data_IF_244481490196
#
_entry.id   IF_244481490196
#
_cell.length_a   1.000
_cell.length_b   1.000
_cell.length_c   1.000
_cell.angle_alpha   90.00
_cell.angle_beta   90.00
_cell.angle_gamma   90.00
#
_symmetry.space_group_name_H-M   'P 1'
#
loop_
_entity.id
_entity.type
_entity.pdbx_description
1 polymer ?
#
# COMPACT_ATOMS: atom_id res chain seq x y z
N UNK A 1 -20.36 -29.69 0.01
CA UNK A 1 -19.11 -28.60 -0.52
C UNK A 1 -18.38 -28.54 0.20
N UNK A 2 -17.53 -27.53 -0.86
CA UNK A 2 -16.28 -27.59 0.73
C UNK A 2 -16.08 -26.29 0.22
N UNK A 3 -15.40 -25.49 1.88
CA UNK A 3 -15.16 -23.55 1.65
C UNK A 3 -14.57 -22.82 0.88
N UNK A 4 -13.30 -23.47 0.26
CA UNK A 4 -12.38 -23.73 -0.18
C UNK A 4 -12.96 -23.72 -2.13
N UNK A 5 -13.67 -24.31 -1.98
CA UNK A 5 -14.09 -24.88 -3.44
C UNK A 5 -15.41 -23.33 -4.08
N UNK A 6 -15.60 -22.77 -2.61
CA UNK A 6 -16.99 -21.56 -2.60
C UNK A 6 -15.30 -20.61 -2.82
N UNK A 7 -14.71 -20.18 -2.10
CA UNK A 7 -13.54 -19.08 -1.66
C UNK A 7 -13.13 -19.09 -3.81
N UNK A 8 -12.74 -20.36 -3.80
CA UNK A 8 -11.85 -20.56 -5.79
C UNK A 8 -12.68 -20.00 -6.57
N UNK A 9 -14.21 -20.46 -6.64
CA UNK A 9 -15.20 -19.65 -7.35
C UNK A 9 -15.53 -18.74 -6.98
N UNK A 10 -15.59 -17.74 -6.00
CA UNK A 10 -15.68 -16.41 -5.84
C UNK A 10 -14.20 -15.61 -7.04
N UNK A 11 -13.49 -16.21 -6.09
CA UNK A 11 -12.18 -15.69 -6.54
C UNK A 11 -11.59 -15.62 -8.26
N UNK A 12 -12.60 -16.63 -8.39
CA UNK A 12 -12.39 -16.99 -10.00
C UNK A 12 -13.72 -15.96 -10.53
N UNK A 13 -14.18 -15.87 -10.14
CA UNK A 13 -15.31 -14.76 -10.98
C UNK A 13 -14.94 -13.24 -10.39
N UNK A 14 -14.00 -13.16 -9.70
CA UNK A 14 -14.08 -11.73 -9.16
C UNK A 14 -13.16 -11.31 -10.50
N UNK A 15 -13.41 -10.15 -10.84
CA UNK A 15 -12.24 -8.76 -11.01
C UNK A 15 -11.72 -7.83 -10.75
N UNK A 16 -11.57 -7.36 -9.22
CA UNK A 16 -10.40 -7.07 -8.48
C UNK A 16 -9.89 -7.79 -7.37
N UNK A 17 -8.71 -7.84 -6.78
CA UNK A 17 -8.93 -8.29 -5.18
C UNK A 17 -9.75 -8.18 -3.99
N UNK A 18 -10.32 -9.35 -3.58
CA UNK A 18 -11.22 -9.61 -2.22
C UNK A 18 -10.53 -9.91 -1.38
N UNK A 19 -10.89 -9.06 -0.38
CA UNK A 19 -10.74 -8.72 1.15
C UNK A 19 -11.39 -9.87 1.82
N UNK A 20 -10.53 -10.39 2.81
CA UNK A 20 -11.37 -11.46 3.44
C UNK A 20 -12.91 -11.38 3.90
N UNK A 21 -13.16 -9.99 4.13
CA UNK A 21 -14.22 -9.48 4.67
C UNK A 21 -14.93 -9.42 3.67
N UNK A 22 -15.00 -9.03 2.48
CA UNK A 22 -16.11 -9.09 1.23
C UNK A 22 -16.01 -10.60 0.87
N UNK A 23 -15.07 -11.41 0.97
CA UNK A 23 -15.72 -13.14 0.77
C UNK A 23 -16.30 -13.37 2.03
N UNK A 24 -15.83 -13.34 2.72
CA UNK A 24 -17.09 -13.58 4.21
C UNK A 24 -18.81 -13.40 3.95
N UNK A 25 -18.61 -11.92 3.61
CA UNK A 25 -19.88 -11.25 2.95
C UNK A 25 -20.53 -11.65 2.16
N UNK A 26 -19.52 -12.11 0.94
CA UNK A 26 -20.90 -12.56 0.09
C UNK A 26 -20.86 -14.33 0.09
N UNK A 27 -20.39 -15.11 0.69
CA UNK A 27 -20.59 -16.33 1.33
C UNK A 27 -21.94 -16.18 2.44
N UNK A 28 -21.99 -15.32 3.22
CA UNK A 28 -22.99 -14.84 4.16
C UNK A 28 -24.07 -14.58 3.30
N UNK A 29 -24.07 -13.81 2.33
CA UNK A 29 -25.61 -12.86 1.61
C UNK A 29 -25.95 -14.11 0.84
N UNK A 30 -25.37 -15.56 0.25
CA UNK A 30 -25.92 -16.30 -0.39
C UNK A 30 -27.09 -16.93 0.48
N UNK A 31 -27.42 -16.74 1.35
CA UNK A 31 -28.04 -17.54 2.47
C UNK A 31 -29.41 -17.32 1.99
N UNK A 32 -29.83 -15.91 1.47
CA UNK A 32 -30.86 -15.33 1.16
C UNK A 32 -31.21 -15.37 -0.17
N UNK A 33 -30.80 -16.37 -1.23
CA UNK A 33 -31.48 -16.57 -2.03
C UNK A 33 -32.79 -17.48 -2.45
N UNK A 34 -33.66 -17.09 -2.47
CA UNK A 34 -35.14 -18.57 -2.86
C UNK A 34 -34.85 -18.65 -4.08
N UNK A 35 -34.06 -18.73 -4.72
CA UNK A 35 -33.72 -20.26 -5.69
C UNK A 35 -32.89 -21.01 -4.95
N UNK A 36 -32.51 -21.25 -4.35
CA UNK A 36 -31.83 -21.96 -3.69
C UNK A 36 -32.16 -22.80 -2.86
N UNK A 37 -32.52 -23.90 -3.43
CA UNK A 37 -32.76 -25.39 -2.84
C UNK A 37 -31.95 -26.14 -1.66
N UNK A 38 -30.84 -25.64 -1.50
CA UNK A 38 -29.65 -26.42 -0.62
C UNK A 38 -29.83 -24.80 0.61
N UNK A 39 -29.78 -25.42 2.15
CA UNK A 39 -29.09 -24.41 2.97
C UNK A 39 -27.67 -24.00 2.79
N UNK A 40 -27.75 -22.73 2.91
CA UNK A 40 -25.84 -22.03 3.27
C UNK A 40 -25.41 -23.03 3.97
N UNK A 41 -24.46 -24.42 4.21
CA UNK A 41 -23.74 -24.09 4.92
C UNK A 41 -22.73 -23.59 5.79
N UNK A 42 -22.49 -22.67 4.81
CA UNK A 42 -21.14 -21.45 5.34
C UNK A 42 -22.03 -20.22 5.47
N UNK A 43 -23.29 -20.08 5.98
CA UNK A 43 -23.89 -18.76 6.29
C UNK A 43 -23.28 -18.32 7.64
N UNK A 44 -22.51 -19.10 8.84
CA UNK A 44 -21.98 -18.30 10.09
C UNK A 44 -20.47 -18.40 9.89
N UNK A 45 -20.24 -18.79 8.61
CA UNK A 45 -18.68 -18.41 8.12
C UNK A 45 -18.23 -17.39 9.48
N UNK A 46 -16.50 -17.71 9.71
CA UNK A 46 -15.88 -16.82 9.90
C UNK A 46 -14.90 -16.32 9.14
N UNK A 47 -14.18 -14.91 9.50
CA UNK A 47 -12.96 -14.57 8.97
C UNK A 47 -11.78 -15.18 9.05
N UNK A 48 -11.45 -15.77 10.08
CA UNK A 48 -10.52 -16.88 10.55
C UNK A 48 -10.63 -18.08 9.94
N UNK A 49 -12.05 -18.42 9.30
CA UNK A 49 -12.18 -19.93 8.82
C UNK A 49 -11.38 -19.26 7.48
N UNK A 50 -12.38 -18.50 6.61
CA UNK A 50 -11.81 -18.12 5.14
C UNK A 50 -9.97 -17.75 4.65
N UNK A 51 -9.61 -17.10 6.10
CA UNK A 51 -8.19 -16.82 6.18
C UNK A 51 -7.63 -18.16 6.16
N UNK A 52 -7.83 -19.59 6.88
CA UNK A 52 -7.17 -20.52 6.79
C UNK A 52 -7.66 -20.97 5.44
N UNK A 53 -8.65 -20.75 4.57
CA UNK A 53 -8.68 -21.18 3.46
C UNK A 53 -8.44 -21.04 2.37
N UNK A 54 -7.95 -19.32 2.23
CA UNK A 54 -7.08 -19.15 1.25
C UNK A 54 -5.86 -19.35 1.42
N UNK A 55 -5.22 -19.92 2.75
CA UNK A 55 -4.10 -20.50 2.77
C UNK A 55 -3.74 -21.85 2.10
N UNK A 56 -4.70 -22.72 2.65
CA UNK A 56 -4.96 -23.74 2.08
C UNK A 56 -4.68 -23.93 0.43
N UNK A 57 -5.75 -23.13 -0.29
CA UNK A 57 -5.76 -22.70 -1.44
C UNK A 57 -4.59 -22.52 -2.08
N UNK A 58 -3.62 -21.88 -1.37
CA UNK A 58 -2.21 -21.07 -1.98
C UNK A 58 -1.37 -22.29 -2.17
N UNK A 59 -1.55 -22.80 -0.90
CA UNK A 59 -0.54 -24.01 -1.01
C UNK A 59 -1.12 -25.42 -1.85
N UNK A 60 -2.38 -25.58 -2.17
CA UNK A 60 -2.40 -26.91 -3.00
C UNK A 60 -2.60 -26.00 -4.18
N UNK A 61 -2.22 -24.96 -5.00
CA UNK A 61 -2.22 -24.86 -6.31
C UNK A 61 -0.86 -24.67 -6.68
N UNK A 62 0.30 -24.58 -5.28
CA UNK A 62 1.98 -25.01 -5.45
C UNK A 62 2.07 -25.87 -5.30
N UNK A 63 1.30 -27.29 -4.78
CA UNK A 63 1.70 -28.56 -5.02
C UNK A 63 0.96 -29.20 -6.25
N UNK A 64 0.21 -28.69 -6.26
CA UNK A 64 -0.70 -29.13 -8.22
C UNK A 64 0.02 -28.76 -9.02
N UNK A 65 1.25 -27.65 -9.11
CA UNK A 65 1.72 -26.87 -10.15
C UNK A 65 0.77 -26.67 -11.50
N UNK A 66 0.04 -25.94 -10.68
CA UNK A 66 -1.08 -24.97 -11.36
C UNK A 66 -0.59 -23.69 -12.12
N UNK A 67 -0.76 -23.40 -13.45
CA UNK A 67 -0.47 -22.40 -14.12
C UNK A 67 -0.98 -21.14 -13.70
N UNK A 68 -1.72 -20.93 -12.68
CA UNK A 68 -2.16 -19.87 -11.66
C UNK A 68 -1.83 -20.02 -10.17
N UNK A 69 -1.89 -18.72 -9.70
CA UNK A 69 -1.58 -19.15 -7.93
C UNK A 69 -2.39 -18.07 -7.46
N UNK A 70 -2.68 -18.06 -6.67
CA UNK A 70 -3.11 -16.98 -4.95
C UNK A 70 -2.24 -16.28 -4.57
N UNK A 71 -2.31 -15.00 -5.00
CA UNK A 71 -1.29 -13.91 -4.72
C UNK A 71 -2.33 -12.99 -3.80
N UNK A 72 -2.03 -12.49 -2.64
CA UNK A 72 -2.34 -11.27 -1.55
C UNK A 72 -1.58 -10.38 -1.87
N UNK A 73 -2.37 -9.20 -2.65
CA UNK A 73 -2.59 -7.97 -2.45
C UNK A 73 -2.44 -7.14 -1.16
N UNK A 74 -2.30 -5.67 -1.54
CA UNK A 74 -2.71 -4.53 -0.22
C UNK A 74 -4.17 -4.73 -0.02
N UNK A 75 -5.06 -4.94 -1.42
CA UNK A 75 -6.17 -4.53 -1.33
C UNK A 75 -7.43 -5.95 -0.73
N UNK A 76 -6.45 -7.12 -1.07
CA UNK A 76 -7.06 -8.26 -0.66
C UNK A 76 -6.23 -9.48 -1.56
N UNK A 77 -7.14 -10.61 -1.42
CA UNK A 77 -6.32 -11.43 -2.59
C UNK A 77 -7.12 -11.96 -3.84
N UNK A 78 -6.57 -12.11 -5.10
CA UNK A 78 -6.78 -12.78 -6.74
C UNK A 78 -5.48 -13.61 -6.78
N UNK A 79 -6.75 -14.32 -8.22
CA UNK A 79 -5.69 -15.45 -9.14
C UNK A 79 -4.94 -14.23 -9.68
N UNK A 80 -4.11 -14.84 -10.11
CA UNK A 80 -2.84 -14.36 -10.99
C UNK A 80 -2.38 -15.49 -11.54
N UNK A 81 -1.67 -15.31 -12.97
CA UNK A 81 -1.34 -16.17 -13.90
C UNK A 81 0.32 -16.33 -12.93
N UNK A 82 0.84 -18.29 -13.45
CA UNK A 82 1.93 -17.92 -12.79
C UNK A 82 3.03 -17.28 -13.41
N UNK A 83 4.31 -16.33 -13.04
CA UNK A 83 5.29 -16.10 -14.06
C UNK A 83 5.48 -16.59 -14.92
N UNK A 84 5.78 -18.10 -14.90
CA UNK A 84 6.30 -18.55 -15.61
C UNK A 84 5.38 -18.74 -17.26
N UNK A 85 4.23 -18.10 -17.19
CA UNK A 85 3.33 -17.98 -18.55
C UNK A 85 3.27 -16.67 -18.95
N UNK A 86 4.33 -16.15 -18.48
CA UNK A 86 3.89 -14.29 -18.56
C UNK A 86 3.91 -14.46 -20.15
N UNK A 87 5.15 -14.63 -20.70
CA UNK A 87 5.38 -14.62 -22.06
C UNK A 87 4.24 -14.62 -22.94
N UNK A 88 3.55 -15.75 -22.95
CA UNK A 88 2.44 -16.06 -23.58
C UNK A 88 0.98 -15.37 -23.36
N UNK A 89 1.03 -15.23 -22.31
CA UNK A 89 -0.32 -14.13 -21.81
C UNK A 89 0.04 -12.63 -22.29
N UNK A 90 0.87 -11.98 -22.36
CA UNK A 90 1.31 -10.71 -23.04
C UNK A 90 1.17 -10.57 -24.71
N UNK A 91 1.26 -11.99 -25.21
CA UNK A 91 1.29 -11.95 -26.69
C UNK A 91 -0.69 -11.92 -27.15
N UNK A 92 -1.38 -12.56 -25.81
CA UNK A 92 -2.95 -12.57 -26.03
C UNK A 92 -3.44 -11.17 -25.79
N UNK A 93 -2.60 -10.42 -24.51
CA UNK A 93 -3.09 -9.12 -25.05
C UNK A 93 -2.62 -8.11 -25.04
N UNK A 94 -2.10 -7.88 -26.42
CA UNK A 94 -0.67 -6.80 -26.58
C UNK A 94 -0.97 -5.19 -26.56
N UNK A 95 -0.76 -5.12 -25.11
CA UNK A 95 -0.76 -3.85 -24.46
C UNK A 95 0.60 -2.61 -25.08
N UNK A 96 0.23 -1.82 -25.18
CA UNK A 96 1.17 -0.97 -25.42
C UNK A 96 2.57 -0.94 -24.41
N UNK A 97 3.65 -1.29 -24.63
CA UNK A 97 5.06 -1.45 -23.79
C UNK A 97 5.39 -0.37 -22.96
N UNK A 98 4.72 -0.87 -21.94
CA UNK A 98 4.67 -0.23 -20.76
C UNK A 98 5.89 0.92 -20.40
N UNK A 99 6.10 1.99 -20.75
CA UNK A 99 7.28 2.55 -20.76
C UNK A 99 8.19 2.49 -19.48
N UNK A 100 8.89 2.00 -19.43
CA UNK A 100 10.08 1.51 -18.18
C UNK A 100 10.64 3.15 -17.89
N UNK A 101 10.22 3.20 -16.01
CA UNK A 101 11.07 4.49 -15.67
C UNK A 101 12.31 4.33 -16.17
N UNK A 102 12.49 5.82 -16.17
CA UNK A 102 14.21 6.05 -16.66
C UNK A 102 14.51 5.91 -14.80
N UNK A 103 15.78 5.43 -14.97
CA UNK A 103 16.88 5.63 -13.74
C UNK A 103 16.70 6.73 -12.92
N UNK A 104 16.81 7.94 -13.34
CA UNK A 104 16.45 9.28 -12.73
C UNK A 104 15.18 8.98 -11.85
N UNK A 105 14.00 8.13 -12.76
CA UNK A 105 12.38 7.97 -12.13
C UNK A 105 12.49 7.00 -11.24
N UNK A 106 13.38 5.94 -11.20
CA UNK A 106 13.58 4.80 -10.17
C UNK A 106 13.88 5.37 -8.68
N UNK A 107 14.99 6.14 -8.82
CA UNK A 107 15.71 6.32 -7.97
C UNK A 107 14.63 7.71 -7.33
N UNK A 108 14.11 8.52 -7.68
CA UNK A 108 13.50 9.75 -7.49
C UNK A 108 11.70 8.89 -6.70
N UNK A 109 11.26 7.80 -7.18
CA UNK A 109 10.33 6.75 -6.30
C UNK A 109 10.80 6.39 -5.63
N UNK A 110 11.89 5.94 -5.29
CA UNK A 110 12.46 5.00 -4.14
C UNK A 110 12.85 5.98 -3.18
N UNK A 111 13.56 7.16 -3.45
CA UNK A 111 13.47 8.41 -2.34
C UNK A 111 12.26 8.22 -1.27
N UNK A 112 11.03 8.88 -2.25
CA UNK A 112 9.67 8.87 -2.05
C UNK A 112 9.40 7.88 -1.22
N UNK A 113 9.10 6.73 -1.76
CA UNK A 113 8.43 5.28 -0.93
C UNK A 113 9.20 5.11 0.54
N UNK A 114 10.67 5.44 0.60
CA UNK A 114 11.51 5.56 1.95
C UNK A 114 11.07 5.97 2.70
N UNK A 115 10.81 7.60 2.51
CA UNK A 115 10.68 8.48 3.61
C UNK A 115 9.29 9.01 3.21
N UNK A 116 8.14 8.95 2.55
CA UNK A 116 7.13 9.68 2.91
C UNK A 116 6.54 9.47 4.31
N UNK A 117 5.69 10.79 4.61
CA UNK A 117 5.23 11.76 3.33
C UNK A 117 7.04 12.57 3.65
N UNK A 118 6.72 13.19 2.45
CA UNK A 118 8.52 13.99 1.85
C UNK A 118 7.78 15.17 0.88
N UNK A 119 8.72 16.57 0.98
CA UNK A 119 8.73 17.69 0.13
C UNK A 119 9.73 17.48 -0.85
N UNK A 120 9.22 18.19 -2.09
CA UNK A 120 10.15 18.37 -2.99
C UNK A 120 11.29 18.64 -2.80
N UNK A 121 11.55 19.48 -2.01
CA UNK A 121 13.08 20.51 -1.71
C UNK A 121 13.95 19.22 -0.77
N UNK A 122 13.15 18.20 -0.19
CA UNK A 122 13.95 17.16 0.89
C UNK A 122 13.83 16.05 -0.12
N UNK A 123 13.38 15.79 -1.50
CA UNK A 123 14.07 14.83 -2.49
C UNK A 123 15.30 15.63 -3.26
N UNK A 124 15.11 16.79 -3.82
CA UNK A 124 15.97 17.12 -4.42
C UNK A 124 17.14 17.41 -3.38
N UNK A 125 17.18 17.83 -2.00
CA UNK A 125 18.74 17.81 -1.40
C UNK A 125 18.74 16.18 -1.46
N UNK A 126 18.58 15.15 -1.68
CA UNK A 126 19.09 14.05 -1.42
C UNK A 126 19.72 13.37 -3.52
N UNK A 127 19.08 13.68 -4.04
CA UNK A 127 18.93 13.54 -5.16
C UNK A 127 20.23 14.45 -6.26
N UNK A 128 20.31 15.92 -5.33
CA UNK A 128 21.32 16.69 -5.74
C UNK A 128 20.88 17.62 -7.07
N UNK A 129 19.67 17.40 -7.43
CA UNK A 129 19.55 17.89 -8.77
C UNK A 129 17.75 18.22 -8.85
N UNK A 130 17.53 19.07 -9.94
CA UNK A 130 15.88 18.93 -9.74
C UNK A 130 15.12 17.97 -10.54
N UNK A 131 13.71 18.22 -9.69
CA UNK A 131 12.78 16.67 -10.04
C UNK A 131 11.60 16.82 -10.55
N UNK A 132 11.48 18.59 -10.79
CA UNK A 132 10.33 18.11 -11.32
C UNK A 132 9.81 17.65 -12.51
N UNK A 133 10.25 17.56 -13.43
CA UNK A 133 9.46 16.54 -14.46
C UNK A 133 9.43 15.21 -14.31
N UNK A 134 10.53 14.60 -13.70
CA UNK A 134 10.44 13.33 -13.18
C UNK A 134 8.91 13.11 -11.61
N UNK A 135 9.06 14.15 -11.30
CA UNK A 135 7.75 13.82 -9.79
C UNK A 135 6.62 14.04 -10.87
N UNK A 136 6.44 14.78 -11.95
CA UNK A 136 5.55 15.12 -12.83
C UNK A 136 4.93 13.79 -13.56
N UNK A 137 6.03 13.16 -14.10
CA UNK A 137 5.77 11.69 -14.47
C UNK A 137 5.62 10.91 -13.72
N UNK A 138 6.12 10.71 -12.67
CA UNK A 138 5.86 9.77 -11.47
C UNK A 138 4.29 10.10 -11.07
N UNK A 139 3.38 11.32 -10.63
CA UNK A 139 1.89 11.71 -10.40
C UNK A 139 0.99 10.83 -11.38
N UNK A 140 1.43 11.54 -12.90
CA UNK A 140 1.02 11.08 -14.22
C UNK A 140 0.81 10.14 -14.60
N UNK A 141 1.48 8.74 -13.75
CA UNK A 141 1.84 7.20 -13.83
C UNK A 141 0.77 7.00 -12.84
N UNK A 142 0.26 7.77 -11.76
CA UNK A 142 -0.61 7.13 -10.82
C UNK A 142 0.41 6.48 -9.90
N UNK A 143 2.24 6.44 -9.75
CA UNK A 143 2.69 6.35 -8.86
C UNK A 143 3.15 6.85 -7.44
N UNK A 144 2.95 7.83 -7.64
CA UNK A 144 2.91 9.52 -6.16
C UNK A 144 1.71 10.42 -6.55
N UNK A 145 1.32 10.50 -5.39
CA UNK A 145 0.35 11.45 -5.23
C UNK A 145 0.16 12.01 -3.76
N UNK A 146 -0.04 13.58 -4.07
CA UNK A 146 0.04 14.81 -2.59
C UNK A 146 -0.52 14.17 -1.71
N UNK A 147 -0.05 14.18 -0.29
CA UNK A 147 -0.71 13.59 0.84
C UNK A 147 -0.92 14.48 1.34
N UNK A 148 -0.76 16.07 1.55
CA UNK A 148 -1.44 17.42 1.87
C UNK A 148 0.18 18.24 2.17
N UNK A 149 -0.13 19.03 3.17
CA UNK A 149 1.18 20.53 3.05
C UNK A 149 1.51 20.26 4.11
N UNK A 150 3.00 20.35 4.55
CA UNK A 150 4.20 20.37 5.32
C UNK A 150 3.66 22.06 6.35
N UNK A 151 3.72 21.43 7.87
CA UNK A 151 3.41 22.63 9.05
C UNK A 151 4.56 23.09 8.99
N UNK A 152 5.29 23.61 7.86
CA UNK A 152 6.75 24.86 8.09
C UNK A 152 6.79 25.64 7.10
N UNK A 153 7.05 26.67 7.42
CA UNK A 153 7.64 28.05 6.44
C UNK A 153 7.28 28.09 5.36
N UNK A 154 6.06 28.31 4.70
CA UNK A 154 6.17 28.03 2.80
C UNK A 154 4.93 27.17 2.42
N UNK A 155 4.69 25.97 3.55
CA UNK A 155 3.54 25.16 3.56
C UNK A 155 3.94 24.42 2.53
N UNK A 156 5.01 23.80 2.24
CA UNK A 156 5.28 23.12 0.73
C UNK A 156 4.50 21.69 0.45
N UNK A 157 3.98 21.13 -0.39
CA UNK A 157 3.57 19.83 -0.38
C UNK A 157 4.11 18.88 -0.02
N UNK A 158 3.34 17.73 0.11
CA UNK A 158 4.10 16.88 0.75
C UNK A 158 3.45 15.02 -0.41
N UNK A 159 4.57 14.26 -0.54
CA UNK A 159 4.18 13.42 -1.73
C UNK A 159 4.56 12.05 -0.92
N UNK A 160 3.97 11.32 -0.98
CA UNK A 160 3.76 9.88 -0.89
C UNK A 160 3.22 9.10 -1.94
N UNK A 161 3.62 7.86 -2.02
CA UNK A 161 3.33 6.48 -3.02
C UNK A 161 1.57 6.56 -2.89
N UNK A 162 1.26 5.57 -4.10
CA UNK A 162 0.18 5.36 -4.06
C UNK A 162 -0.43 3.72 -3.93
N UNK A 163 -1.61 3.52 -3.74
CA UNK A 163 -2.15 2.10 -3.74
C UNK A 163 -1.54 1.24 -5.13
N UNK A 164 -1.61 2.15 -5.93
CA UNK A 164 -1.23 1.59 -7.31
C UNK A 164 -0.07 1.39 -7.54
N UNK A 165 1.41 2.12 -6.76
CA UNK A 165 2.55 1.74 -6.43
C UNK A 165 2.63 0.15 -5.25
N UNK A 166 2.06 0.05 -4.74
CA UNK A 166 2.15 -1.45 -3.81
C UNK A 166 1.54 -2.25 -5.11
N UNK A 167 0.96 -2.09 -5.37
CA UNK A 167 0.15 -3.54 -6.55
C UNK A 167 1.15 -3.56 -7.62
N UNK A 168 2.03 -2.38 -8.08
CA UNK A 168 2.43 -2.49 -9.20
C UNK A 168 4.25 -2.78 -8.84
N UNK A 169 4.27 -3.14 -7.60
CA UNK A 169 5.54 -4.10 -7.18
C UNK A 169 5.53 -5.09 -6.24
N UNK A 170 4.29 -5.37 -6.38
CA UNK A 170 3.49 -6.87 -5.51
C UNK A 170 3.47 -6.56 -4.11
N UNK A 171 3.70 -5.30 -3.66
CA UNK A 171 3.54 -5.35 -1.79
C UNK A 171 2.63 -4.80 -1.41
N UNK A 172 2.18 -5.48 -0.18
CA UNK A 172 1.47 -5.51 0.48
C UNK A 172 1.16 -4.62 1.14
N UNK A 173 2.41 -4.15 1.58
CA UNK A 173 2.45 -2.65 2.61
C UNK A 173 4.08 -2.35 2.07
N UNK A 174 4.32 -0.79 2.79
CA UNK A 174 5.57 -0.18 2.96
C UNK A 174 6.63 -1.21 3.13
N UNK A 175 6.36 -1.49 4.13
CA UNK A 175 7.46 -2.29 5.76
C UNK A 175 7.77 -3.29 4.58
N UNK A 176 7.26 -4.20 3.40
CA UNK A 176 8.05 -4.95 2.63
C UNK A 176 8.79 -4.48 1.53
N UNK A 177 9.30 -3.26 1.31
CA UNK A 177 10.39 -2.48 1.04
C UNK A 177 11.28 -3.14 1.75
N UNK A 178 12.38 -4.07 0.53
CA UNK A 178 14.05 -4.15 1.18
C UNK A 178 14.66 -3.03 2.31
N UNK A 179 14.80 -3.79 3.20
CA UNK A 179 15.60 -2.87 4.45
C UNK A 179 14.85 -1.77 4.85
N UNK A 180 13.41 -1.39 4.52
CA UNK A 180 13.11 -0.46 5.12
C UNK A 180 12.50 0.25 6.12
N UNK A 181 12.77 -0.69 7.56
CA UNK A 181 13.11 0.19 8.51
C UNK A 181 14.84 0.93 9.00
N UNK A 182 15.52 0.11 8.43
CA UNK A 182 17.34 0.65 8.27
C UNK A 182 17.08 1.64 7.52
N UNK A 183 16.69 2.25 6.03
CA UNK A 183 16.70 3.44 5.54
C UNK A 183 15.94 4.10 6.55
N UNK A 184 14.52 4.16 6.80
CA UNK A 184 13.26 4.88 7.53
C UNK A 184 14.34 5.42 8.76
N UNK A 185 15.32 4.95 9.73
CA UNK A 185 15.91 5.31 10.54
C UNK A 185 16.95 6.13 10.44
N UNK A 186 17.24 5.79 9.15
CA UNK A 186 18.49 6.40 8.50
C UNK A 186 18.69 7.95 8.52
N UNK A 187 16.87 8.41 8.21
CA UNK A 187 16.83 9.58 7.29
C UNK A 187 15.46 9.71 7.93
N UNK A 188 15.14 10.24 9.06
CA UNK A 188 14.34 11.54 9.67
C UNK A 188 14.24 12.73 8.52
N UNK A 189 12.96 12.71 8.34
CA UNK A 189 12.96 14.10 7.24
C UNK A 189 13.10 15.38 8.08
N UNK A 190 13.69 16.23 7.55
CA UNK A 190 14.08 17.47 7.80
C UNK A 190 12.61 18.48 7.62
N UNK A 191 12.04 18.11 9.08
CA UNK A 191 10.40 19.16 8.98
C UNK A 191 9.24 18.51 9.93
N UNK A 192 9.74 17.65 10.26
CA UNK A 192 8.38 17.07 12.04
C UNK A 192 8.97 18.07 12.79
N UNK A 193 7.45 18.47 13.04
CA UNK A 193 7.57 19.50 14.32
C UNK A 193 8.09 18.52 15.66
N UNK A 194 8.75 19.08 16.28
CA UNK A 194 9.61 18.23 17.69
C UNK A 194 8.06 18.60 18.67
N UNK A 195 7.41 17.31 18.56
CA UNK A 195 6.07 17.68 19.68
C UNK A 195 6.91 18.63 20.88
N UNK A 196 6.18 19.32 20.65
CA UNK A 196 6.95 20.58 22.17
C UNK A 196 6.26 19.57 23.23
N UNK A 197 7.13 19.16 23.98
CA UNK A 197 6.78 18.74 25.36
C UNK A 197 6.50 19.93 26.10
N UNK A 198 5.23 20.80 26.19
CA UNK A 198 5.10 22.30 27.08
C UNK A 198 5.31 21.26 28.31
N UNK A 199 6.00 23.28 28.67
CA UNK A 199 5.71 23.55 29.97
C UNK A 199 6.30 22.61 31.49
N UNK A 200 6.82 22.69 31.69
CA UNK A 200 7.05 23.40 33.49
C UNK A 200 8.07 24.24 33.95
N UNK A 201 7.28 25.21 34.10
CA UNK A 201 8.11 26.19 35.29
C UNK A 201 8.89 27.33 35.22
N UNK A 202 7.52 28.38 35.07
CA UNK A 202 7.71 29.53 35.48
C UNK A 202 8.10 29.77 36.94
N UNK A 203 9.55 30.17 37.81
CA UNK A 203 8.93 30.97 39.12
C UNK A 203 8.94 32.41 38.83
N UNK A 204 7.91 32.98 39.08
CA UNK A 204 7.58 34.19 39.61
C UNK A 204 8.73 34.39 40.87
N UNK A 205 9.66 35.45 40.23
CA UNK A 205 10.18 36.86 41.67
C UNK A 205 9.92 38.12 41.42
N UNK A 206 8.95 38.27 42.42
CA UNK A 206 8.72 39.51 42.96
C UNK A 206 9.49 40.88 42.80
N UNK A 207 9.22 41.90 42.79
CA UNK A 207 9.72 42.89 43.33
C UNK A 207 11.25 43.66 43.90
N UNK A 208 11.57 44.97 43.23
CA UNK A 208 11.58 45.94 44.79
C UNK A 208 12.21 46.65 43.84
N UNK A 209 10.95 47.89 44.20
CA UNK A 209 11.42 49.12 44.15
C UNK A 209 12.41 49.57 44.70
N UNK A 210 13.13 50.67 44.21
CA UNK A 210 13.77 51.86 45.27
C UNK A 210 14.52 52.87 44.15
N UNK A 211 13.71 54.08 43.75
CA UNK A 211 14.13 55.68 44.24
C UNK A 211 15.32 55.77 44.89
N UNK A 212 15.99 57.57 43.93
CA UNK A 212 17.12 58.07 44.72
C UNK A 212 18.45 58.37 43.48
N UNK A 213 18.37 59.50 42.94
CA UNK A 213 18.60 61.02 43.23
C UNK A 213 18.48 61.20 41.39
#
# INVERSE_FOLDING_TARGET
MSLTRVIEALLFSAQKPLSIHEITAAIKAAEGDPASETPNEFARVKNAEVAAALEQLKVEYIQQSRAFQLVEKAEGWQLATDPGFAKWVRELFPAPKPTRLSAPGLETLAIIAYRQPITRADVEAVRGVNIDGVLQTLMERGLVKIAGRAEIPGRPLLYETTQFFLDHFGLRNLDELPNAEELRKRYLPVGQPVADTGDAGRPGSSASATTNL
#
